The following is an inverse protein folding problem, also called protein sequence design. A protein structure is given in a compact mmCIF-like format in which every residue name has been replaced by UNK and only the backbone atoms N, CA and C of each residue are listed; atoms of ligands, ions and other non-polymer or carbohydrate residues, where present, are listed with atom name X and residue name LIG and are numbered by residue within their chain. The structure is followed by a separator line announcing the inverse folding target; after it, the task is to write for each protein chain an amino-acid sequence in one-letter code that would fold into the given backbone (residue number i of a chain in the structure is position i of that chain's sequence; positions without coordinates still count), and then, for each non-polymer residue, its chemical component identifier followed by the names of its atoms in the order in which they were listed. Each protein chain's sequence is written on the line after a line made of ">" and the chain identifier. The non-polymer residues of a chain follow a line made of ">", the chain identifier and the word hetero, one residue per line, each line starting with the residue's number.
data_IF_726976542511
#
_entry.id   IF_726976542511
#
_cell.length_a   1.000
_cell.length_b   1.000
_cell.length_c   1.000
_cell.angle_alpha   90.00
_cell.angle_beta   90.00
_cell.angle_gamma   90.00
#
_symmetry.space_group_name_H-M   'P 1'
#
loop_
_entity.id
_entity.type
_entity.pdbx_description
1 polymer ?
#
# COMPACT_ATOMS: atom_id res chain seq x y z
N UNK A 1 1.84 -1.32 -26.38
CA UNK A 1 0.71 -0.89 -25.89
C UNK A 1 -0.22 0.05 -26.43
N UNK A 2 -1.62 -0.23 -26.42
CA UNK A 2 -2.63 0.09 -26.72
C UNK A 2 -2.63 1.42 -26.32
N UNK A 3 -2.09 2.83 -27.17
CA UNK A 3 -1.58 3.91 -26.83
C UNK A 3 -2.48 5.69 -26.47
N UNK A 4 -2.36 4.25 -24.78
CA UNK A 4 -3.85 5.20 -23.65
C UNK A 4 -2.20 5.76 -22.50
N UNK A 5 -1.15 4.94 -22.31
CA UNK A 5 -0.25 5.17 -21.81
C UNK A 5 -0.03 4.62 -20.50
N UNK A 6 -0.60 3.68 -20.79
CA UNK A 6 -1.00 2.06 -19.64
C UNK A 6 -1.14 3.30 -18.06
N UNK A 7 -1.43 1.94 -16.88
CA UNK A 7 -2.20 2.17 -15.88
C UNK A 7 -1.89 3.66 -15.37
N UNK A 8 -0.32 3.77 -15.21
CA UNK A 8 0.05 4.96 -15.16
C UNK A 8 -0.41 6.19 -15.92
N UNK A 9 -1.17 6.15 -16.60
CA UNK A 9 -1.65 7.45 -17.69
C UNK A 9 -2.84 8.15 -16.59
N UNK A 10 -3.07 7.58 -15.09
CA UNK A 10 -4.15 8.17 -14.31
C UNK A 10 -5.35 8.13 -15.03
N UNK A 11 -5.89 7.67 -15.44
CA UNK A 11 -7.23 7.66 -15.94
C UNK A 11 -8.13 7.52 -14.68
N UNK A 12 -9.31 8.29 -14.93
CA UNK A 12 -10.14 8.22 -13.43
C UNK A 12 -10.93 6.85 -13.19
N UNK A 13 -11.48 5.89 -14.55
CA UNK A 13 -12.07 4.61 -13.98
C UNK A 13 -10.62 3.68 -13.91
N UNK A 14 -9.47 3.77 -14.15
CA UNK A 14 -7.95 3.05 -13.02
C UNK A 14 -8.04 3.23 -11.71
N UNK A 15 -7.81 5.16 -11.38
CA UNK A 15 -8.09 5.61 -10.09
C UNK A 15 -9.36 4.75 -9.47
N UNK A 16 -10.32 4.31 -9.88
CA UNK A 16 -11.53 4.34 -8.55
C UNK A 16 -11.17 2.69 -8.56
N UNK A 17 -10.35 2.36 -9.27
CA UNK A 17 -10.07 0.56 -8.68
C UNK A 17 -9.19 1.09 -7.85
N UNK A 18 -8.17 2.00 -8.02
CA UNK A 18 -6.94 1.97 -6.84
C UNK A 18 -7.23 2.49 -5.88
N UNK A 19 -8.43 3.02 -5.35
CA UNK A 19 -8.59 3.22 -4.39
C UNK A 19 -9.37 2.36 -3.10
N UNK A 20 -9.88 1.86 -3.19
CA UNK A 20 -10.44 0.84 -2.35
C UNK A 20 -8.83 -0.43 -2.41
N UNK A 21 -8.24 -0.20 -2.99
CA UNK A 21 -7.12 -1.32 -2.95
C UNK A 21 -6.05 -0.76 -2.12
N UNK A 22 -5.81 0.26 -1.99
CA UNK A 22 -5.51 1.33 -1.53
C UNK A 22 -5.53 1.20 0.52
N UNK A 23 -7.18 1.50 0.35
CA UNK A 23 -8.00 1.27 1.96
C UNK A 23 -8.06 -0.29 1.77
N UNK A 24 -7.47 -1.02 1.54
CA UNK A 24 -7.83 -2.22 1.50
C UNK A 24 -6.53 -3.05 2.23
N UNK A 25 -5.09 -2.64 1.58
CA UNK A 25 -3.84 -2.68 2.19
C UNK A 25 -4.01 -2.16 2.88
N UNK A 26 -3.96 -0.80 3.46
CA UNK A 26 -3.81 0.11 4.87
C UNK A 26 -4.47 -1.38 6.25
N UNK A 27 -6.02 -1.70 5.47
CA UNK A 27 -6.59 -2.16 6.48
C UNK A 27 -6.06 -3.92 7.11
N UNK A 28 -5.14 -4.54 5.74
CA UNK A 28 -4.47 -5.80 5.88
C UNK A 28 -3.17 -5.49 6.85
N UNK A 29 -2.75 -4.46 6.83
CA UNK A 29 -1.58 -3.82 7.33
C UNK A 29 -1.85 -3.86 8.86
N UNK A 30 -2.72 -3.27 9.39
CA UNK A 30 -3.59 -2.69 10.31
C UNK A 30 -4.11 -3.58 11.37
N UNK A 31 -4.67 -4.76 10.50
CA UNK A 31 -5.44 -5.82 11.38
C UNK A 31 -4.30 -6.69 11.89
N UNK A 32 -3.04 -6.76 11.08
CA UNK A 32 -1.92 -7.46 11.93
C UNK A 32 -1.04 -6.71 12.80
N UNK A 33 -1.62 -5.41 13.46
CA UNK A 33 -1.41 -5.06 14.80
C UNK A 33 -1.89 -5.33 15.43
N UNK A 34 -3.55 -5.14 15.41
CA UNK A 34 -4.77 -5.48 16.13
C UNK A 34 -4.22 -7.12 16.67
N UNK A 35 -4.38 -8.22 15.79
CA UNK A 35 -3.78 -9.29 16.12
C UNK A 35 -2.75 -9.32 17.22
N UNK A 36 -1.93 -8.76 16.66
CA UNK A 36 -0.53 -8.85 17.55
C UNK A 36 -0.56 -8.16 18.88
N UNK A 37 -0.62 -7.27 18.97
CA UNK A 37 -0.74 -5.90 20.11
C UNK A 37 -2.05 -5.64 20.69
N UNK A 38 -3.30 -5.91 19.70
CA UNK A 38 -4.70 -5.91 20.80
C UNK A 38 -4.82 -3.79 20.25
N UNK A 39 -4.35 -3.62 19.59
CA UNK A 39 -4.54 -1.86 19.29
C UNK A 39 -5.24 -1.67 18.19
N UNK A 40 -5.54 -0.21 17.57
CA UNK A 40 -6.35 -0.40 16.35
C UNK A 40 -7.30 -0.48 15.87
N UNK A 41 -8.18 -1.20 16.60
CA UNK A 41 -9.72 -1.89 16.68
C UNK A 41 -10.53 -0.61 15.97
N UNK A 42 -10.41 0.56 16.65
CA UNK A 42 -11.36 1.55 15.97
C UNK A 42 -11.14 2.10 14.86
N UNK A 43 -9.72 1.98 14.08
CA UNK A 43 -8.94 2.40 13.06
C UNK A 43 -9.10 1.59 11.87
N UNK A 44 -8.92 -0.14 12.50
CA UNK A 44 -9.55 -1.31 11.34
C UNK A 44 -11.38 -1.24 10.98
N UNK A 45 -11.49 -1.05 12.01
CA UNK A 45 -13.40 -0.30 11.42
C UNK A 45 -13.15 0.56 10.53
N UNK A 46 -12.80 1.89 10.84
CA UNK A 46 -12.90 2.64 9.78
C UNK A 46 -12.16 2.00 8.36
N UNK A 47 -11.26 1.84 8.54
CA UNK A 47 -10.79 1.09 7.03
C UNK A 47 -11.33 0.32 6.69
N UNK A 48 -11.81 -0.50 6.90
CA UNK A 48 -13.19 -1.42 6.36
C UNK A 48 -14.36 -0.65 6.04
N UNK A 49 -15.04 0.31 6.90
CA UNK A 49 -15.92 0.80 6.25
C UNK A 49 -15.48 1.56 4.86
N UNK A 50 -14.71 1.98 5.00
CA UNK A 50 -13.68 3.21 4.02
C UNK A 50 -13.72 2.32 2.91
N UNK A 51 -12.88 1.07 2.86
CA UNK A 51 -12.98 0.04 2.05
C UNK A 51 -14.01 -0.21 1.34
N UNK A 52 -14.88 -0.45 1.68
CA UNK A 52 -16.10 -1.02 1.31
C UNK A 52 -16.86 0.25 0.62
N UNK A 53 -16.86 1.51 1.22
CA UNK A 53 -17.32 2.72 0.65
C UNK A 53 -16.59 2.96 -0.96
N UNK A 54 -15.09 2.60 -0.75
CA UNK A 54 -14.40 3.14 -1.76
C UNK A 54 -14.70 2.36 -3.02
N UNK A 55 -15.48 0.59 -2.77
CA UNK A 55 -15.77 -0.17 -3.97
C UNK A 55 -16.81 0.28 -4.66
N UNK A 56 -17.95 0.75 -3.37
CA UNK A 56 -19.05 1.30 -4.08
C UNK A 56 -19.10 2.57 -4.96
N UNK A 57 -18.31 3.48 -4.03
CA UNK A 57 -17.72 4.28 -4.76
C UNK A 57 -17.03 4.50 -6.04
N UNK A 58 -16.50 3.79 -6.42
CA UNK A 58 -15.77 3.17 -7.48
C UNK A 58 -16.50 2.72 -8.72
N UNK A 59 -17.73 1.91 -8.12
CA UNK A 59 -18.33 1.82 -9.30
C UNK A 59 -19.66 2.89 -9.79
N UNK A 60 -20.00 3.88 -9.07
CA UNK A 60 -20.64 5.04 -8.88
C UNK A 60 -19.52 5.69 -9.97
N UNK A 61 -18.32 6.04 -9.84
CA UNK A 61 -17.71 6.83 -11.10
C UNK A 61 -17.48 6.25 -12.13
N UNK A 62 -17.34 4.91 -12.55
CA UNK A 62 -17.52 4.58 -13.63
C UNK A 62 -19.27 4.17 -14.12
N UNK A 63 -20.24 4.78 -13.44
CA UNK A 63 -21.50 3.98 -14.15
C UNK A 63 -21.95 5.40 -14.23
N UNK A 64 -21.46 6.40 -13.52
CA UNK A 64 -22.68 7.44 -13.20
C UNK A 64 -22.35 8.80 -14.62
N UNK A 65 -21.01 8.77 -15.50
CA UNK A 65 -20.79 9.42 -16.38
C UNK A 65 -20.34 10.89 -15.96
N UNK A 66 -20.26 10.66 -14.42
CA UNK A 66 -19.77 12.08 -14.14
C UNK A 66 -18.46 12.95 -13.85
N UNK A 67 -17.58 11.58 -13.94
CA UNK A 67 -16.03 11.84 -15.11
C UNK A 67 -15.90 11.00 -16.47
N UNK A 68 -15.66 11.90 -16.83
CA UNK A 68 -14.64 11.43 -18.19
C UNK A 68 -13.47 10.33 -18.15
N UNK A 69 -13.90 9.27 -19.24
CA UNK A 69 -12.89 8.52 -18.92
C UNK A 69 -12.85 8.22 -20.33
N UNK A 70 -11.49 7.53 -20.99
CA UNK A 70 -11.49 6.25 -22.12
C UNK A 70 -11.94 5.01 -21.70
N UNK A 71 -11.82 4.51 -20.41
CA UNK A 71 -12.22 3.08 -20.25
C UNK A 71 -13.37 3.29 -19.47
N UNK A 72 -14.56 3.88 -19.85
CA UNK A 72 -15.72 4.26 -19.18
C UNK A 72 -16.59 3.41 -20.05
N UNK A 73 -17.13 2.50 -18.67
CA UNK A 73 -18.22 1.57 -19.35
C UNK A 73 -19.77 2.28 -19.64
N UNK A 74 -20.46 1.59 -20.56
CA UNK A 74 -22.18 1.78 -20.63
C UNK A 74 -22.58 3.10 -19.86
N UNK A 75 -22.92 4.65 -19.83
CA UNK A 75 -23.14 5.40 -19.21
C UNK A 75 -24.83 4.71 -18.68
N UNK A 76 -25.52 4.68 -17.52
CA UNK A 76 -26.30 4.64 -17.33
C UNK A 76 -27.31 5.13 -15.91
N UNK A 77 -28.69 5.57 -15.85
CA UNK A 77 -29.42 6.64 -15.19
C UNK A 77 -29.39 6.11 -13.60
N UNK A 78 -28.00 4.80 -13.05
CA UNK A 78 -28.53 4.62 -11.74
C UNK A 78 -27.83 4.97 -10.87
N UNK A 79 -26.70 6.31 -11.21
CA UNK A 79 -25.41 7.15 -10.68
C UNK A 79 -26.40 7.49 -9.37
N UNK A 80 -27.29 8.09 -9.48
CA UNK A 80 -28.43 8.33 -8.00
C UNK A 80 -28.72 7.37 -7.11
N UNK A 81 -28.69 5.99 -7.27
CA UNK A 81 -28.85 4.91 -6.56
C UNK A 81 -27.66 4.40 -5.95
N UNK A 82 -26.27 4.87 -6.41
CA UNK A 82 -25.17 4.22 -5.71
C UNK A 82 -25.28 5.89 -4.91
N UNK A 83 -25.49 6.84 -5.14
CA UNK A 83 -25.50 8.03 -4.21
C UNK A 83 -25.54 7.83 -2.73
N UNK A 84 -27.28 7.38 -3.22
CA UNK A 84 -28.11 7.34 -2.06
C UNK A 84 -27.72 5.71 -1.20
N UNK A 85 -27.43 4.38 -1.89
CA UNK A 85 -26.45 4.08 -0.64
C UNK A 85 -25.49 3.84 -0.04
N UNK A 86 -23.81 4.75 -0.88
CA UNK A 86 -22.74 5.35 -0.08
C UNK A 86 -23.41 6.34 0.91
N UNK A 87 -24.26 6.98 0.93
CA UNK A 87 -25.02 8.00 2.28
C UNK A 87 -25.31 6.81 3.42
N UNK A 88 -26.74 6.18 2.91
CA UNK A 88 -26.92 5.26 4.26
C UNK A 88 -25.80 4.33 4.58
N UNK A 89 -24.73 3.67 3.55
CA UNK A 89 -23.29 3.06 4.48
C UNK A 89 -22.67 4.02 5.18
N UNK A 90 -22.47 4.96 5.09
CA UNK A 90 -21.94 5.75 5.52
C UNK A 90 -22.41 6.37 6.84
N UNK A 91 -23.89 6.73 6.71
CA UNK A 91 -24.32 6.89 7.80
C UNK A 91 -24.76 6.10 9.09
N UNK A 92 -24.85 4.52 8.51
CA UNK A 92 -25.03 2.81 8.90
C UNK A 92 -23.96 2.86 9.55
N UNK A 93 -22.57 2.71 8.99
CA UNK A 93 -21.03 2.31 9.61
C UNK A 93 -20.58 3.48 10.89
N UNK A 94 -21.26 5.08 10.60
CA UNK A 94 -20.82 5.97 12.22
C UNK A 94 -21.44 5.60 12.95
N UNK A 95 -23.19 5.02 12.87
CA UNK A 95 -23.99 4.62 13.82
C UNK A 95 -23.05 3.04 14.92
N UNK A 96 -23.13 2.28 13.82
CA UNK A 96 -22.24 0.82 14.08
C UNK A 96 -21.24 1.34 14.97
N UNK A 97 -20.20 2.42 14.55
CA UNK A 97 -19.12 2.57 14.74
C UNK A 97 -19.24 3.35 16.04
N UNK A 98 -19.78 4.44 16.90
CA UNK A 98 -20.47 5.04 17.60
C UNK A 98 -20.87 4.48 18.58
N UNK A 99 -21.85 3.31 18.28
CA UNK A 99 -22.62 2.31 19.27
C UNK A 99 -21.81 1.13 19.70
N UNK A 100 -20.45 0.87 18.57
CA UNK A 100 -19.65 0.04 19.62
C UNK A 100 -18.43 0.24 19.90
N UNK A 101 -18.54 1.43 19.99
CA UNK A 101 -17.04 2.19 20.85
C UNK A 101 -16.32 1.41 21.81
N UNK A 102 -17.29 1.11 22.75
CA UNK A 102 -17.39 0.78 23.72
C UNK A 102 -16.50 -0.82 23.88
N UNK A 103 -16.64 -1.48 22.89
CA UNK A 103 -16.25 -2.90 22.67
C UNK A 103 -15.02 -2.80 21.80
N UNK A 104 -14.72 -1.38 21.38
CA UNK A 104 -13.88 -1.46 20.58
C UNK A 104 -12.00 -0.80 21.06
N UNK A 105 -12.36 -0.86 22.47
CA UNK A 105 -10.75 -0.36 23.37
C UNK A 105 -9.70 -0.74 23.17
N UNK A 106 -8.71 -0.20 22.69
CA UNK A 106 -7.21 -0.80 22.92
C UNK A 106 -6.68 -1.00 24.11
N UNK A 107 -6.39 -2.53 24.23
CA UNK A 107 -5.05 -3.28 24.97
C UNK A 107 -3.97 -2.11 25.51
N UNK A 108 -3.56 -2.04 24.36
CA UNK A 108 -1.83 -1.48 24.40
C UNK A 108 -1.98 0.17 23.16
N UNK A 109 -1.06 0.79 24.06
CA UNK A 109 -0.42 1.99 22.97
C UNK A 109 1.28 1.56 22.58
N UNK A 110 1.24 2.76 21.86
CA UNK A 110 2.60 2.67 20.75
C UNK A 110 3.64 3.05 22.01
N UNK A 111 5.12 1.91 21.94
CA UNK A 111 6.22 2.14 23.16
C UNK A 111 7.34 2.93 22.75
N UNK A 112 7.53 2.77 21.06
CA UNK A 112 8.50 3.43 20.61
C UNK A 112 8.29 3.97 18.85
N UNK A 113 9.32 5.02 18.48
CA UNK A 113 9.18 5.31 16.97
C UNK A 113 10.20 4.27 16.26
N UNK A 114 10.62 3.74 17.04
CA UNK A 114 11.81 3.02 16.17
C UNK A 114 11.19 1.18 16.25
N UNK A 115 10.01 1.25 16.00
CA UNK A 115 9.54 -0.09 15.72
C UNK A 115 8.64 -0.80 14.83
N UNK A 116 8.39 -1.95 14.64
CA UNK A 116 7.70 -2.33 13.61
C UNK A 116 6.51 -1.81 13.44
N UNK A 117 5.33 -1.81 14.57
CA UNK A 117 4.46 -0.81 15.20
C UNK A 117 4.24 0.67 14.35
N UNK A 118 5.20 1.34 13.98
CA UNK A 118 5.44 2.42 13.95
C UNK A 118 5.92 2.07 12.52
N UNK A 119 6.48 1.59 11.70
CA UNK A 119 6.82 1.11 10.37
C UNK A 119 5.13 1.25 9.49
N UNK A 120 4.25 0.55 10.52
CA UNK A 120 3.05 -0.22 9.88
C UNK A 120 1.93 0.84 10.08
N UNK A 121 2.48 1.99 11.26
CA UNK A 121 1.70 3.14 11.05
C UNK A 121 2.32 4.22 10.14
N UNK A 122 3.07 4.46 9.65
CA UNK A 122 3.50 5.10 8.59
C UNK A 122 3.34 4.87 7.24
N UNK A 123 3.19 3.48 6.97
CA UNK A 123 2.66 2.61 6.15
C UNK A 123 1.00 2.97 5.52
N UNK A 124 0.20 2.98 6.88
CA UNK A 124 -1.08 3.20 6.90
C UNK A 124 -1.69 4.61 6.44
N UNK A 125 -0.49 5.66 6.98
CA UNK A 125 -0.62 7.41 6.93
C UNK A 125 -0.41 7.73 5.40
N UNK A 126 0.76 6.91 4.69
CA UNK A 126 0.58 7.13 3.64
C UNK A 126 0.06 6.67 2.22
N UNK A 127 -0.60 4.92 2.65
CA UNK A 127 -1.46 4.80 1.86
C UNK A 127 -3.09 5.34 1.93
N UNK A 128 -3.32 5.83 3.25
CA UNK A 128 -4.83 7.33 2.85
C UNK A 128 -4.40 8.49 2.77
N UNK A 129 -2.93 8.89 2.41
CA UNK A 129 -2.53 10.05 1.98
C UNK A 129 -2.68 9.64 0.42
N UNK A 130 -2.24 8.66 -0.13
CA UNK A 130 -2.18 9.04 -1.67
C UNK A 130 -3.76 8.49 -1.68
N UNK A 131 -4.03 7.64 -1.56
CA UNK A 131 -5.65 7.28 -1.49
C UNK A 131 -6.72 9.03 -1.83
N UNK A 132 -6.74 9.88 -0.66
CA UNK A 132 -6.48 10.87 -0.71
C UNK A 132 -6.19 11.94 -1.46
N UNK A 133 -4.89 11.64 -2.15
CA UNK A 133 -4.73 12.54 -3.54
C UNK A 133 -5.15 11.83 -4.85
N UNK A 134 -5.38 10.76 -4.72
CA UNK A 134 -5.91 9.40 -5.90
C UNK A 134 -7.76 10.52 -6.17
N UNK A 135 -7.98 10.44 -5.03
CA UNK A 135 -9.53 10.38 -4.83
C UNK A 135 -9.83 12.25 -5.20
N UNK A 136 -9.19 12.82 -4.92
CA UNK A 136 -9.06 14.20 -4.92
C UNK A 136 -9.01 14.51 -6.32
N UNK A 137 -7.69 14.22 -6.75
CA UNK A 137 -7.48 14.74 -8.20
C UNK A 137 -8.45 13.54 -8.87
N UNK A 138 -8.93 13.19 -8.67
CA UNK A 138 -10.08 12.55 -9.91
C UNK A 138 -11.25 12.82 -9.56
N UNK A 139 -12.35 13.83 -8.36
CA UNK A 139 -13.00 14.25 -7.97
C UNK A 139 -12.78 15.92 -8.39
N UNK A 140 -11.57 16.30 -8.61
CA UNK A 140 -11.68 17.84 -8.42
C UNK A 140 -12.32 18.79 -9.61
N UNK A 141 -12.20 17.91 -11.05
CA UNK A 141 -12.85 18.16 -11.96
C UNK A 141 -14.64 18.29 -11.78
N UNK A 142 -14.97 17.39 -11.21
CA UNK A 142 -16.33 17.43 -11.03
C UNK A 142 -16.98 18.34 -10.02
N UNK A 143 -15.90 18.61 -8.86
CA UNK A 143 -16.06 19.38 -7.77
C UNK A 143 -15.72 21.25 -7.87
N UNK A 144 -14.74 21.27 -8.99
CA UNK A 144 -14.42 22.84 -9.74
C UNK A 144 -15.74 22.84 -10.45
N UNK A 145 -16.72 22.52 -11.43
CA UNK A 145 -17.54 22.40 -12.62
C UNK A 145 -18.72 22.46 -11.49
N UNK A 146 -18.94 21.74 -10.09
CA UNK A 146 -20.19 22.15 -9.21
C UNK A 146 -19.86 23.65 -8.52
N UNK A 147 -18.68 24.13 -8.07
CA UNK A 147 -18.31 25.28 -7.62
C UNK A 147 -18.68 26.82 -8.38
N UNK A 148 -17.67 26.54 -9.64
CA UNK A 148 -16.92 27.32 -10.16
C UNK A 148 -18.32 27.40 -11.41
N UNK A 149 -18.69 26.40 -12.07
CA UNK A 149 -19.25 26.49 -13.66
C UNK A 149 -17.97 25.81 -14.23
N UNK A 150 -16.73 26.26 -14.01
CA UNK A 150 -16.05 25.51 -15.24
C UNK A 150 -15.11 23.94 -14.58
N UNK A 151 -15.21 23.70 -15.84
CA UNK A 151 -14.32 21.85 -15.76
C UNK A 151 -12.85 22.33 -15.57
N UNK A 152 -12.44 22.34 -14.17
CA UNK A 152 -11.00 22.16 -14.27
C UNK A 152 -10.18 20.71 -14.74
N UNK A 153 -9.14 20.46 -15.66
CA UNK A 153 -8.69 18.67 -15.71
C UNK A 153 -7.45 18.83 -14.83
N UNK A 154 -7.59 18.01 -14.29
CA UNK A 154 -6.19 17.29 -13.59
C UNK A 154 -5.30 16.09 -14.26
N UNK A 155 -4.58 16.23 -14.48
CA UNK A 155 -3.90 15.13 -15.85
C UNK A 155 -2.61 14.62 -14.89
N UNK A 156 -1.88 13.76 -15.76
CA UNK A 156 -0.88 13.10 -15.06
C UNK A 156 0.39 13.88 -14.02
N UNK A 157 0.79 15.14 -15.15
CA UNK A 157 1.16 16.25 -13.87
C UNK A 157 0.89 16.18 -12.34
N UNK A 158 -0.09 16.06 -12.28
CA UNK A 158 -0.82 16.37 -10.75
C UNK A 158 -0.15 14.82 -9.64
N UNK A 159 -0.88 13.79 -10.47
CA UNK A 159 -0.47 12.81 -9.97
C UNK A 159 0.89 12.02 -9.57
N UNK A 160 1.44 12.35 -10.63
CA UNK A 160 3.12 12.34 -10.66
C UNK A 160 3.97 12.48 -9.59
N UNK A 161 3.61 14.17 -9.38
CA UNK A 161 4.04 15.17 -8.70
C UNK A 161 3.93 14.65 -7.40
N UNK A 162 2.36 14.04 -6.52
CA UNK A 162 2.09 13.81 -5.50
C UNK A 162 2.18 12.28 -5.19
N UNK A 163 1.96 11.47 -6.28
CA UNK A 163 2.04 9.64 -5.94
C UNK A 163 3.72 9.61 -6.37
N UNK A 164 4.32 9.79 -6.55
CA UNK A 164 5.97 9.13 -6.94
C UNK A 164 6.68 9.09 -5.47
N UNK A 165 6.49 10.03 -4.98
CA UNK A 165 7.57 10.73 -3.94
C UNK A 165 6.77 9.63 -2.53
N UNK A 166 5.50 9.59 -2.71
CA UNK A 166 4.96 8.86 -1.66
C UNK A 166 4.78 7.02 -2.03
N UNK A 167 4.91 7.03 -3.63
CA UNK A 167 5.13 5.63 -3.88
C UNK A 167 6.62 5.51 -3.56
N UNK A 168 7.82 6.03 -3.58
CA UNK A 168 8.83 5.30 -3.26
C UNK A 168 9.13 5.08 -1.75
N UNK A 169 8.12 5.95 -0.94
CA UNK A 169 8.52 5.93 0.33
C UNK A 169 8.07 4.22 0.93
N UNK A 170 6.47 4.17 0.01
CA UNK A 170 5.96 3.23 0.73
C UNK A 170 6.82 1.52 0.18
N UNK A 171 7.30 1.89 -1.07
CA UNK A 171 8.39 0.51 -1.84
C UNK A 171 9.60 0.60 -0.84
N UNK A 172 10.22 2.10 0.32
CA UNK A 172 11.11 1.56 0.83
C UNK A 172 10.62 1.03 2.14
N UNK A 173 9.22 1.39 2.57
CA UNK A 173 9.01 0.35 4.05
C UNK A 173 8.34 -1.13 3.45
N UNK A 174 7.94 -1.16 2.62
CA UNK A 174 8.15 -2.29 2.15
C UNK A 174 8.94 -3.68 2.24
N UNK A 175 10.06 -2.86 2.00
CA UNK A 175 11.76 -3.51 2.61
C UNK A 175 11.89 -3.46 3.65
N UNK A 176 11.81 -2.16 4.60
CA UNK A 176 11.94 -1.90 5.54
C UNK A 176 11.50 -2.56 7.20
N UNK A 177 10.20 -2.55 6.62
CA UNK A 177 8.90 -2.81 7.86
C UNK A 177 9.52 -4.23 8.75
N UNK A 178 9.47 -5.12 7.76
CA UNK A 178 9.78 -6.52 8.14
C UNK A 178 11.13 -6.43 9.12
N UNK A 179 12.17 -5.46 8.43
CA UNK A 179 13.16 -5.83 9.35
C UNK A 179 13.51 -5.09 10.81
N UNK A 180 12.34 -4.51 11.03
CA UNK A 180 12.47 -4.18 12.15
C UNK A 180 11.74 -4.78 12.99
N UNK A 181 12.90 -4.90 14.77
CA UNK A 181 11.90 -5.57 15.87
C UNK A 181 10.16 -5.13 16.14
N UNK A 182 9.74 -5.92 16.79
CA UNK A 182 8.60 -5.54 17.67
C UNK A 182 9.05 -4.80 19.12
N UNK A 183 8.54 -4.07 19.41
CA UNK A 183 8.98 -2.68 20.23
C UNK A 183 9.80 -1.75 20.00
N UNK A 184 11.41 -2.53 20.00
CA UNK A 184 12.28 -2.10 19.83
C UNK A 184 13.49 -2.36 18.76
N UNK A 185 14.16 -1.77 18.11
CA UNK A 185 15.15 -2.23 17.55
C UNK A 185 16.70 -1.83 17.81
N UNK A 186 17.54 -2.46 18.23
CA UNK A 186 18.71 -1.89 18.72
C UNK A 186 19.54 -1.15 17.78
N UNK A 187 19.96 -0.23 17.77
CA UNK A 187 21.59 -0.01 16.85
C UNK A 187 22.18 -0.92 16.35
N UNK A 188 22.63 -1.87 17.31
CA UNK A 188 23.47 -2.92 16.30
C UNK A 188 22.22 -4.19 15.40
N UNK A 189 21.28 -4.34 16.02
CA UNK A 189 20.35 -5.00 14.92
C UNK A 189 19.88 -3.63 13.67
N UNK A 190 19.92 -2.81 14.35
CA UNK A 190 19.45 -2.14 12.91
C UNK A 190 20.70 -2.07 11.44
N UNK A 191 22.16 -1.90 12.32
CA UNK A 191 22.84 -2.13 11.59
C UNK A 191 22.86 -3.54 10.97
N UNK A 192 23.13 -4.44 11.43
CA UNK A 192 22.76 -6.09 11.15
C UNK A 192 21.57 -6.20 10.05
N UNK A 193 20.50 -5.56 10.16
CA UNK A 193 19.31 -5.61 9.08
C UNK A 193 19.61 -5.26 8.08
N UNK A 194 19.72 -3.85 8.18
CA UNK A 194 19.73 -3.21 6.66
C UNK A 194 21.12 -3.35 6.05
N UNK A 195 22.16 -3.80 6.31
CA UNK A 195 23.27 -3.74 5.51
C UNK A 195 23.48 -4.62 4.24
N UNK A 196 22.55 -5.79 4.67
CA UNK A 196 22.69 -6.05 3.19
C UNK A 196 21.65 -5.69 2.00
N UNK A 197 20.52 -5.47 2.43
CA UNK A 197 19.48 -4.18 1.58
C UNK A 197 19.76 -3.17 0.89
N UNK A 198 20.95 -2.59 2.19
CA UNK A 198 21.70 -0.99 1.78
C UNK A 198 22.27 -1.47 0.57
N UNK A 199 23.66 -2.07 0.66
CA UNK A 199 24.17 -2.94 -0.56
C UNK A 199 23.92 -3.04 -1.97
N UNK A 200 22.57 -3.81 -1.41
CA UNK A 200 22.07 -4.37 -2.75
C UNK A 200 21.29 -3.35 -3.59
N UNK A 201 21.03 -2.11 -2.93
CA UNK A 201 20.36 -1.16 -2.96
C UNK A 201 21.57 0.03 -4.09
N UNK A 202 22.89 -0.18 -3.55
CA UNK A 202 23.83 0.91 -3.37
C UNK A 202 24.49 0.24 -4.96
N UNK A 203 24.75 -1.65 -4.77
CA UNK A 203 25.33 -2.12 -6.19
C UNK A 203 23.86 -1.95 -7.69
N UNK A 204 22.57 -1.79 -7.16
CA UNK A 204 21.72 -1.48 -8.40
C UNK A 204 22.36 -0.06 -8.71
N UNK A 205 22.08 0.66 -8.04
CA UNK A 205 22.28 2.35 -7.95
C UNK A 205 23.34 2.57 -9.43
N UNK A 206 24.21 1.96 -8.58
CA UNK A 206 25.70 1.80 -9.48
C UNK A 206 25.61 1.35 -10.81
N UNK A 207 24.86 -0.30 -10.78
CA UNK A 207 25.16 -0.61 -12.61
C UNK A 207 24.06 0.21 -13.06
N UNK A 208 23.11 0.83 -12.52
CA UNK A 208 22.05 1.75 -13.56
C UNK A 208 22.92 2.99 -13.89
N UNK A 209 23.45 3.62 -13.22
CA UNK A 209 24.82 4.72 -13.46
C UNK A 209 25.32 4.26 -14.79
N UNK A 210 26.11 2.78 -14.70
CA UNK A 210 27.15 2.79 -15.42
C UNK A 210 26.86 2.53 -17.11
N UNK A 211 25.45 1.45 -16.94
CA UNK A 211 24.23 1.66 -17.89
C UNK A 211 24.15 2.41 -18.69
N UNK A 212 24.16 3.95 -18.05
CA UNK A 212 23.24 5.34 -18.90
C UNK A 212 22.28 5.70 -18.04
N UNK A 213 21.46 5.19 -17.30
CA UNK A 213 20.36 5.73 -17.07
C UNK A 213 20.91 7.02 -15.72
N UNK A 214 19.92 8.22 -16.28
CA UNK A 214 19.94 9.46 -15.49
C UNK A 214 18.88 10.04 -14.96
N UNK A 215 17.77 9.29 -15.82
CA UNK A 215 16.87 9.81 -15.09
C UNK A 215 16.54 9.81 -13.00
N UNK A 216 16.25 10.68 -12.43
CA UNK A 216 16.64 10.47 -10.75
C UNK A 216 15.51 9.91 -10.04
N UNK A 217 14.50 9.73 -10.16
CA UNK A 217 13.42 9.09 -9.92
C UNK A 217 13.14 7.37 -10.26
N UNK A 218 13.83 7.34 -11.54
CA UNK A 218 13.62 5.98 -12.28
C UNK A 218 14.79 5.23 -11.66
N UNK A 219 16.07 5.64 -11.25
CA UNK A 219 17.21 5.15 -10.60
C UNK A 219 16.87 4.80 -8.74
N UNK A 220 16.21 5.83 -7.98
CA UNK A 220 15.67 5.61 -6.90
C UNK A 220 14.67 4.89 -7.07
N UNK A 221 13.75 3.87 -7.77
CA UNK A 221 12.82 3.12 -7.42
C UNK A 221 12.89 1.58 -7.94
N UNK A 222 14.37 1.77 -9.36
CA UNK A 222 14.73 0.49 -9.30
C UNK A 222 15.81 0.08 -7.98
N UNK A 223 16.52 1.08 -7.80
CA UNK A 223 17.31 0.68 -6.80
C UNK A 223 16.53 0.67 -5.34
N UNK A 224 15.36 1.03 -4.65
CA UNK A 224 14.45 0.05 -3.85
C UNK A 224 13.95 -0.80 -4.38
N UNK A 225 13.59 -1.10 -5.34
CA UNK A 225 13.26 -2.25 -6.15
C UNK A 225 14.54 -3.44 -5.54
N UNK A 226 15.64 -3.02 -5.69
CA UNK A 226 17.04 -3.84 -5.28
C UNK A 226 17.08 -4.06 -3.69
N UNK A 227 16.69 -2.91 -2.64
CA UNK A 227 16.56 -3.01 -1.75
C UNK A 227 14.84 -4.19 -0.95
N UNK A 228 14.30 -3.85 -1.80
CA UNK A 228 12.70 -4.64 -1.26
C UNK A 228 14.03 -6.24 -1.22
N UNK A 229 14.05 -6.75 -2.56
CA UNK A 229 14.73 -8.16 -3.57
C UNK A 229 16.16 -8.27 -2.44
N UNK A 230 16.57 -7.15 -1.40
CA UNK A 230 18.06 -7.98 -0.51
C UNK A 230 17.40 -8.55 0.94
N UNK A 231 16.22 -7.81 1.12
CA UNK A 231 15.50 -7.40 2.82
C UNK A 231 14.38 -8.95 2.30
N UNK A 232 13.81 -9.17 1.71
CA UNK A 232 13.08 -10.35 1.26
C UNK A 232 13.94 -11.70 1.11
N UNK A 233 15.30 -11.51 0.64
CA UNK A 233 15.98 -12.22 0.50
C UNK A 233 16.83 -13.10 1.89
N UNK A 234 17.05 -11.60 2.32
CA UNK A 234 17.87 -11.90 4.07
C UNK A 234 16.60 -12.27 5.18
N UNK A 235 14.94 -12.42 4.81
CA UNK A 235 14.30 -12.51 5.77
C UNK A 235 14.23 -14.64 5.34
N UNK A 236 14.09 -14.80 4.07
CA UNK A 236 14.08 -15.99 3.73
C UNK A 236 15.56 -16.73 4.05
N UNK A 237 16.54 -16.68 3.47
CA UNK A 237 17.95 -16.58 4.21
C UNK A 237 18.06 -17.40 5.74
N UNK A 238 17.55 -16.03 6.60
CA UNK A 238 17.95 -16.41 7.80
C UNK A 238 16.81 -18.04 8.77
N UNK A 239 15.43 -17.27 7.90
CA UNK A 239 14.51 -18.72 8.02
C UNK A 239 15.02 -19.78 7.86
N UNK A 240 15.62 -20.17 6.82
CA UNK A 240 16.21 -21.46 6.08
C UNK A 240 17.27 -21.98 7.45
N UNK A 241 18.53 -21.04 7.54
CA UNK A 241 19.57 -21.32 8.01
C UNK A 241 19.20 -21.54 9.65
N UNK A 242 18.38 -20.87 10.31
CA UNK A 242 17.81 -21.10 11.58
C UNK A 242 16.72 -22.31 11.62
N UNK A 243 16.52 -23.30 10.72
CA UNK A 243 15.95 -24.25 10.86
C UNK A 243 16.84 -25.41 10.06
N UNK A 244 18.41 -25.37 9.54
CA UNK A 244 18.83 -26.09 9.43
C UNK A 244 19.58 -25.87 10.76
N UNK A 245 20.34 -25.29 11.48
CA UNK A 245 20.55 -25.16 12.78
C UNK A 245 19.85 -25.90 13.37
N UNK A 246 18.73 -25.91 13.95
CA UNK A 246 18.52 -26.50 14.71
C UNK A 246 17.48 -27.61 15.11
N UNK A 247 17.03 -28.14 13.19
CA UNK A 247 16.37 -29.34 13.12
C UNK A 247 17.28 -30.01 12.03
N UNK A 248 18.88 -29.70 11.72
CA UNK A 248 19.64 -30.37 11.03
C UNK A 248 18.85 -30.55 9.67
N UNK A 249 17.98 -29.75 9.12
CA UNK A 249 17.09 -30.26 7.16
C UNK A 249 18.19 -30.19 6.91
N UNK A 250 17.96 -30.12 5.49
CA UNK A 250 18.67 -30.06 4.07
C UNK A 250 17.85 -29.08 3.85
N UNK A 251 18.64 -27.84 3.05
CA UNK A 251 18.42 -26.92 2.55
C UNK A 251 16.55 -26.81 1.58
N UNK A 252 16.37 -27.08 1.41
CA UNK A 252 15.11 -27.34 0.33
C UNK A 252 13.84 -28.15 0.81
N UNK A 253 14.16 -28.91 2.10
CA UNK A 253 13.24 -29.26 3.44
C UNK A 253 13.36 -28.27 3.79
N UNK A 254 14.03 -27.47 4.27
CA UNK A 254 13.90 -26.59 5.16
C UNK A 254 13.26 -25.31 4.74
N UNK A 255 13.27 -25.03 3.38
CA UNK A 255 12.85 -23.99 2.97
C UNK A 255 10.92 -24.78 2.17
N UNK A 256 10.95 -25.64 2.09
CA UNK A 256 9.30 -26.08 1.95
C UNK A 256 8.87 -26.56 3.25
N UNK A 257 9.21 -27.13 4.10
CA UNK A 257 8.66 -26.37 5.52
C UNK A 257 8.20 -25.38 5.67
N UNK A 258 9.25 -24.45 6.17
CA UNK A 258 9.58 -22.60 6.33
C UNK A 258 8.02 -22.30 5.39
N UNK A 259 7.65 -22.53 4.02
CA UNK A 259 6.39 -22.00 3.29
C UNK A 259 5.47 -22.50 4.04
N UNK A 260 4.96 -24.00 4.13
CA UNK A 260 3.95 -24.70 4.50
C UNK A 260 3.67 -24.21 6.20
N UNK A 261 4.48 -24.03 6.92
CA UNK A 261 4.27 -23.44 7.99
C UNK A 261 3.92 -22.29 8.33
N UNK A 262 4.60 -21.15 7.74
CA UNK A 262 4.28 -19.90 7.96
C UNK A 262 4.10 -19.36 6.80
N UNK A 263 2.99 -19.60 6.18
CA UNK A 263 2.11 -19.47 5.17
C UNK A 263 2.05 -17.81 5.09
N UNK A 264 1.81 -17.18 5.87
CA UNK A 264 0.92 -15.65 5.84
C UNK A 264 2.20 -14.97 5.93
N UNK A 265 2.93 -15.09 6.77
CA UNK A 265 4.20 -14.41 6.79
C UNK A 265 4.83 -14.73 5.37
N UNK A 266 5.24 -15.65 4.86
CA UNK A 266 5.94 -16.04 3.75
C UNK A 266 5.14 -15.49 2.38
N UNK A 267 4.23 -15.77 2.59
CA UNK A 267 2.99 -15.13 1.49
C UNK A 267 3.07 -13.63 1.19
N UNK A 268 3.29 -13.45 2.43
CA UNK A 268 3.40 -11.67 2.68
C UNK A 268 4.52 -11.66 1.62
N UNK A 269 5.75 -11.78 1.80
CA UNK A 269 6.93 -11.64 1.67
C UNK A 269 6.86 -12.28 -0.07
N UNK A 270 6.33 -12.79 -0.66
CA UNK A 270 5.82 -12.87 -1.91
C UNK A 270 5.07 -11.26 -2.39
N UNK A 271 3.76 -11.31 -1.66
CA UNK A 271 3.09 -9.93 -2.28
C UNK A 271 4.40 -9.02 -2.51
N UNK A 272 4.87 -8.36 -1.61
CA UNK A 272 6.24 -7.65 -1.60
C UNK A 272 7.26 -7.93 -2.78
N UNK A 273 7.48 -8.87 -2.92
CA UNK A 273 8.63 -9.30 -4.15
C UNK A 273 7.39 -8.85 -5.60
N UNK A 274 5.80 -9.01 -5.54
CA UNK A 274 5.20 -8.72 -6.83
C UNK A 274 4.99 -7.04 -6.86
N UNK A 275 5.22 -6.54 -5.90
CA UNK A 275 4.83 -4.94 -5.86
C UNK A 275 6.20 -4.12 -6.70
N UNK A 276 7.64 -5.60 -6.44
CA UNK A 276 8.22 -4.35 -7.40
C UNK A 276 8.33 -4.68 -8.74
N UNK A 277 7.28 -5.48 -9.49
CA UNK A 277 6.71 -5.97 -10.62
C UNK A 277 5.90 -4.46 -11.10
N UNK A 278 5.62 -3.60 -10.14
CA UNK A 278 4.70 -3.06 -10.55
C UNK A 278 5.01 -1.35 -10.66
N UNK A 279 6.40 -1.19 -9.85
CA UNK A 279 7.79 -0.41 -10.00
C UNK A 279 8.47 -0.27 -11.12
N UNK A 280 8.98 -1.78 -11.50
CA UNK A 280 9.47 -1.55 -12.83
C UNK A 280 8.70 -1.34 -14.11
N UNK A 281 7.88 -2.07 -14.28
CA UNK A 281 6.71 -1.28 -15.16
C UNK A 281 7.23 -2.95 -16.01
#
# INVERSE_FOLDING_TARGET
>A
ELGWGGYWGWDPVENASLMPWLAATALLHSVMIQERKGMLKVWNMVLLFFTFGMTIFGTFLTRSGIVSSVHAFAQSNIGTYFVVFLILIAVGSIVLLITRLGDLQADHHLESFTSRESAFLLNNWILLALLFAVLWGTMFPVLSEAFTGDKITVGAPFFNQVSVPMGLVLLFLTGAGPLFAWRRTSTEGLRRNFTVPVVTTLVCAGVLLVVGLRDLYAIMSLSLCGFVVGSVVLEFYRGIDARRRTMGEGTMLALFRLLAKNRRRYGGYLVHLSIILLFVG
#
